data_IF_584723159470
#
_entry.id   IF_584723159470
#
_cell.length_a   1.000
_cell.length_b   1.000
_cell.length_c   1.000
_cell.angle_alpha   90.00
_cell.angle_beta   90.00
_cell.angle_gamma   90.00
#
_symmetry.space_group_name_H-M   'P 1'
#
loop_
_entity.id
_entity.type
_entity.pdbx_description
1 polymer ?
#
# COMPACT_ATOMS: atom_id res chain seq x y z
N UNK A 1 15.54 25.83 10.39
CA UNK A 1 15.37 26.09 8.88
C UNK A 1 13.52 25.66 9.25
N UNK A 2 13.11 27.02 8.47
CA UNK A 2 11.65 26.80 9.04
C UNK A 2 10.76 25.46 7.80
N UNK A 3 9.84 25.55 9.16
CA UNK A 3 9.19 23.67 8.68
C UNK A 3 8.46 24.33 8.40
N UNK A 4 8.63 23.99 6.67
CA UNK A 4 7.43 23.95 5.87
C UNK A 4 6.43 22.75 5.47
N UNK A 5 5.76 22.95 6.47
CA UNK A 5 4.61 22.01 6.75
C UNK A 5 3.43 22.22 5.86
N UNK A 6 3.88 21.62 4.55
CA UNK A 6 2.76 21.42 3.49
C UNK A 6 1.47 20.93 3.97
N UNK A 7 0.32 21.60 3.69
CA UNK A 7 -0.96 20.84 3.90
C UNK A 7 -1.00 19.53 2.86
N UNK A 8 -1.47 18.60 3.11
CA UNK A 8 -1.63 17.76 1.89
C UNK A 8 -3.18 17.30 1.77
N UNK A 9 -3.85 17.25 2.71
CA UNK A 9 -5.30 16.61 2.82
C UNK A 9 -6.12 18.35 3.95
N UNK A 10 -7.33 18.61 3.87
CA UNK A 10 -8.04 19.34 4.83
C UNK A 10 -10.10 18.86 4.14
N UNK A 11 -10.53 19.15 5.53
CA UNK A 11 -11.97 18.95 5.12
C UNK A 11 -12.22 20.11 6.20
N UNK A 12 -13.61 20.49 5.28
CA UNK A 12 -13.90 21.59 5.85
C UNK A 12 -15.87 21.25 6.13
N UNK A 13 -16.02 21.39 7.38
CA UNK A 13 -17.52 21.32 7.72
C UNK A 13 -18.07 20.31 6.73
N UNK A 14 -17.63 18.78 6.94
CA UNK A 14 -17.83 17.78 6.60
C UNK A 14 -18.71 17.14 7.72
N UNK A 15 -19.56 16.93 6.76
CA UNK A 15 -20.94 16.07 7.76
C UNK A 15 -21.14 14.80 7.02
N UNK A 16 -21.63 13.72 7.41
CA UNK A 16 -22.21 12.56 6.68
C UNK A 16 -23.45 11.76 7.27
N UNK A 17 -24.50 12.00 7.01
CA UNK A 17 -25.42 11.01 7.48
C UNK A 17 -26.61 10.42 6.58
N UNK A 18 -26.22 8.75 7.21
CA UNK A 18 -26.70 7.58 6.68
C UNK A 18 -28.51 7.38 6.81
N UNK A 19 -29.15 7.09 5.44
CA UNK A 19 -30.48 7.00 5.80
C UNK A 19 -30.92 5.84 6.56
N UNK A 20 -32.42 5.93 7.55
CA UNK A 20 -32.91 7.16 7.34
C UNK A 20 -32.50 8.87 7.41
N UNK A 21 -32.05 8.71 9.00
CA UNK A 21 -31.32 9.78 9.68
C UNK A 21 -30.32 9.78 10.79
N UNK A 22 -29.43 8.77 10.24
CA UNK A 22 -28.60 8.33 11.39
C UNK A 22 -27.18 9.23 10.70
N UNK A 23 -27.03 10.61 11.35
CA UNK A 23 -26.02 11.62 11.43
C UNK A 23 -24.46 10.69 12.08
N UNK A 24 -23.53 10.46 11.63
CA UNK A 24 -21.99 9.84 11.91
C UNK A 24 -20.85 10.96 12.37
N UNK A 25 -21.25 11.67 11.53
CA UNK A 25 -19.85 13.02 11.02
C UNK A 25 -20.80 14.28 11.58
N UNK A 26 -20.46 15.33 11.89
CA UNK A 26 -21.12 16.65 12.04
C UNK A 26 -19.73 17.73 11.87
N UNK A 27 -20.19 18.01 11.08
CA UNK A 27 -18.84 19.55 10.82
C UNK A 27 -17.57 19.26 11.09
N UNK A 28 -17.07 18.60 10.86
CA UNK A 28 -15.67 18.18 10.57
C UNK A 28 -14.49 18.63 10.05
N UNK A 29 -13.86 19.52 11.01
CA UNK A 29 -12.64 20.53 10.49
C UNK A 29 -11.44 20.21 10.83
N UNK A 30 -10.80 19.36 9.72
CA UNK A 30 -9.71 18.68 9.99
C UNK A 30 -8.12 18.95 8.81
N UNK A 31 -7.05 19.22 9.10
CA UNK A 31 -6.00 19.36 8.21
C UNK A 31 -4.83 19.01 8.81
N UNK A 32 -4.00 18.09 8.18
CA UNK A 32 -2.67 17.29 8.16
C UNK A 32 -1.46 17.92 7.15
N UNK A 33 -0.48 17.77 7.71
CA UNK A 33 0.48 17.46 6.81
C UNK A 33 0.86 16.33 6.79
N UNK A 34 2.15 16.99 5.31
CA UNK A 34 3.14 15.37 5.28
C UNK A 34 3.77 15.03 6.32
N UNK A 35 3.88 13.60 7.41
CA UNK A 35 4.72 12.77 7.80
C UNK A 35 3.98 12.88 9.74
N UNK A 36 2.70 13.67 9.38
CA UNK A 36 1.83 13.72 10.59
C UNK A 36 1.79 12.14 11.13
N UNK A 37 1.44 11.77 12.79
CA UNK A 37 1.26 10.46 12.89
C UNK A 37 -0.51 11.25 13.91
N UNK A 38 -1.77 10.28 13.32
CA UNK A 38 -2.61 10.97 14.02
C UNK A 38 -3.66 9.64 14.07
N UNK A 39 -3.78 9.39 15.28
CA UNK A 39 -4.71 8.47 16.14
C UNK A 39 -5.94 9.02 16.18
N UNK A 40 -7.03 8.15 15.64
CA UNK A 40 -8.38 8.66 15.39
C UNK A 40 -9.05 7.77 16.54
N UNK A 41 -9.59 8.15 17.86
CA UNK A 41 -9.96 7.49 18.95
C UNK A 41 -11.72 7.53 18.88
N UNK A 42 -12.40 6.67 19.33
CA UNK A 42 -14.28 6.65 19.70
C UNK A 42 -14.97 6.01 19.76
N UNK A 43 -16.07 5.46 20.44
CA UNK A 43 -16.42 4.57 20.50
C UNK A 43 -17.15 3.51 18.68
N UNK A 44 -16.97 2.55 19.06
CA UNK A 44 -17.88 1.62 18.20
C UNK A 44 -19.17 2.57 17.49
N UNK A 45 -19.51 2.85 15.76
CA UNK A 45 -20.31 3.24 15.48
C UNK A 45 -19.88 5.12 15.58
N UNK A 46 -18.97 5.31 16.04
CA UNK A 46 -18.52 6.87 16.20
C UNK A 46 -18.12 7.38 14.38
N UNK A 47 -18.78 7.07 13.35
CA UNK A 47 -17.73 6.98 12.23
C UNK A 47 -16.62 7.46 11.81
N UNK A 48 -15.75 6.79 12.30
CA UNK A 48 -14.34 6.38 12.50
C UNK A 48 -13.93 5.89 11.17
N UNK A 49 -14.07 4.77 10.90
CA UNK A 49 -14.31 4.34 9.31
C UNK A 49 -14.55 4.98 8.48
N UNK A 50 -15.94 5.42 8.71
CA UNK A 50 -16.52 6.37 7.46
C UNK A 50 -15.62 7.62 7.24
N UNK A 51 -15.14 8.43 8.19
CA UNK A 51 -13.56 9.49 8.83
C UNK A 51 -12.72 8.83 7.74
N UNK A 52 -12.08 7.60 8.11
CA UNK A 52 -11.42 7.37 6.84
C UNK A 52 -11.33 6.79 5.35
N UNK A 53 -12.93 6.53 5.43
CA UNK A 53 -13.39 6.31 3.78
C UNK A 53 -13.46 7.86 3.04
N UNK A 54 -13.63 8.71 3.19
CA UNK A 54 -14.08 10.45 2.93
C UNK A 54 -12.09 10.36 2.88
N UNK A 55 -11.41 10.40 3.56
CA UNK A 55 -10.49 10.51 3.35
C UNK A 55 -9.51 9.68 2.00
N UNK A 56 -9.64 8.61 1.99
CA UNK A 56 -9.02 7.26 1.09
C UNK A 56 -9.73 7.44 -0.47
N UNK A 57 -11.12 8.52 -0.18
CA UNK A 57 -11.66 8.97 -1.50
C UNK A 57 -12.68 7.89 -1.49
N UNK A 58 -12.87 7.00 -1.16
CA UNK A 58 -14.00 5.81 -1.10
C UNK A 58 -15.61 5.96 -0.65
N UNK A 59 -15.50 6.83 0.25
CA UNK A 59 -17.14 7.56 0.59
C UNK A 59 -17.21 8.81 -0.20
N UNK A 60 -17.95 9.38 -1.05
CA UNK A 60 -17.85 10.34 -1.55
C UNK A 60 -19.52 11.04 -1.51
N UNK A 61 -20.52 10.63 -0.72
CA UNK A 61 -21.32 11.16 -0.72
C UNK A 61 -21.72 11.65 1.16
N UNK A 62 -21.33 13.03 0.81
CA UNK A 62 -21.23 13.86 1.90
C UNK A 62 -21.39 15.47 1.84
N UNK A 63 -21.36 15.76 3.00
CA UNK A 63 -21.74 17.55 2.87
C UNK A 63 -20.37 17.91 3.49
N UNK A 64 -20.04 19.01 2.96
CA UNK A 64 -18.70 19.88 3.09
C UNK A 64 -17.66 19.95 1.88
N UNK A 65 -17.09 20.28 2.33
CA UNK A 65 -15.71 20.35 1.23
C UNK A 65 -14.62 19.44 1.84
N UNK A 66 -13.69 18.57 0.65
CA UNK A 66 -12.61 17.99 0.94
C UNK A 66 -11.42 18.09 0.01
N UNK A 67 -10.29 19.18 0.25
CA UNK A 67 -8.98 19.19 -0.59
C UNK A 67 -8.29 18.08 0.02
N UNK A 68 -7.36 17.48 -1.09
CA UNK A 68 -6.60 16.28 -1.38
C UNK A 68 -5.04 16.88 -2.58
N UNK A 69 -4.23 16.79 -1.77
CA UNK A 69 -2.98 17.20 -2.72
C UNK A 69 -2.98 15.73 -3.56
N UNK A 70 -3.29 15.22 -5.07
CA UNK A 70 -3.50 14.74 -5.76
C UNK A 70 -1.50 13.86 -6.00
N UNK A 71 -0.56 14.83 -5.87
CA UNK A 71 1.20 14.21 -5.75
C UNK A 71 0.96 13.26 -4.94
N UNK A 72 0.03 13.07 -3.60
CA UNK A 72 0.71 12.05 -2.67
C UNK A 72 -0.37 10.81 -2.68
N UNK A 73 0.08 9.63 -2.86
CA UNK A 73 -0.22 8.09 -3.19
C UNK A 73 -0.97 8.56 -1.51
N UNK A 74 -2.35 7.42 -1.54
CA UNK A 74 -3.01 7.34 -0.49
C UNK A 74 -3.56 5.82 -0.31
N UNK A 75 -3.00 5.02 0.73
CA UNK A 75 -3.22 3.43 0.58
C UNK A 75 -4.19 3.52 1.97
N UNK A 76 -4.99 2.51 1.69
CA UNK A 76 -6.22 2.27 3.04
C UNK A 76 -6.50 0.88 3.19
N UNK A 77 -6.29 0.36 4.68
CA UNK A 77 -6.02 -1.10 4.70
C UNK A 77 -7.95 -0.65 5.22
N UNK A 78 -8.49 -1.56 4.25
CA UNK A 78 -10.06 -2.13 4.60
C UNK A 78 -10.39 -2.88 5.91
N UNK A 79 -11.47 -3.10 7.11
CA UNK A 79 -11.74 -3.95 7.95
C UNK A 79 -12.22 -5.04 7.36
N UNK A 80 -12.48 -5.24 5.98
CA UNK A 80 -12.70 -6.78 5.04
C UNK A 80 -11.80 -6.92 3.87
N UNK A 81 -10.86 -6.70 3.97
CA UNK A 81 -10.15 -6.82 2.76
C UNK A 81 -10.61 -7.75 1.77
N UNK A 82 -10.82 -7.31 0.66
CA UNK A 82 -10.93 -8.09 -0.51
C UNK A 82 -9.82 -8.06 -1.48
N UNK A 83 -9.54 -9.81 -1.37
CA UNK A 83 -8.41 -9.99 -2.09
C UNK A 83 -8.66 -11.25 -3.11
N UNK A 84 -7.91 -10.96 -4.37
CA UNK A 84 -8.08 -11.86 -5.36
C UNK A 84 -8.15 -13.52 -4.97
N UNK A 85 -9.49 -14.33 -4.98
CA UNK A 85 -9.51 -15.62 -4.10
C UNK A 85 -8.75 -16.72 -5.33
N UNK A 86 -8.21 -16.55 -6.37
CA UNK A 86 -7.61 -17.13 -7.39
C UNK A 86 -5.82 -17.07 -7.08
N UNK A 87 -5.63 -16.20 -6.19
CA UNK A 87 -4.10 -16.15 -6.17
C UNK A 87 -3.81 -16.42 -4.73
N UNK A 88 -2.43 -16.62 -4.92
CA UNK A 88 -1.28 -17.34 -3.43
C UNK A 88 -0.73 -16.47 -2.47
N UNK A 89 -0.61 -16.27 -1.37
CA UNK A 89 -0.32 -15.49 -0.58
C UNK A 89 1.10 -14.46 -1.35
N UNK A 90 1.97 -15.22 -1.46
CA UNK A 90 3.01 -14.68 -2.01
C UNK A 90 2.97 -13.61 -3.09
N UNK A 91 1.77 -14.10 -4.13
CA UNK A 91 1.24 -13.60 -5.31
C UNK A 91 0.48 -12.26 -5.03
N UNK A 92 -0.44 -11.85 -4.11
CA UNK A 92 -0.63 -10.76 -3.10
C UNK A 92 0.24 -9.76 -3.03
N UNK A 93 0.81 -10.43 -2.12
CA UNK A 93 2.37 -9.35 -1.27
C UNK A 93 2.98 -9.15 -2.28
N UNK A 94 3.42 -9.44 -3.45
CA UNK A 94 4.02 -8.98 -4.95
C UNK A 94 3.20 -7.75 -5.41
N UNK A 95 1.95 -7.76 -5.40
CA UNK A 95 1.16 -6.88 -5.41
C UNK A 95 1.48 -5.27 -4.94
N UNK A 96 2.26 -5.55 -3.81
CA UNK A 96 2.96 -4.60 -2.85
C UNK A 96 3.66 -4.11 -4.05
N UNK A 97 4.64 -4.19 -4.54
CA UNK A 97 5.72 -4.13 -4.94
C UNK A 97 5.73 -4.24 -6.64
N UNK A 98 4.80 -4.42 -7.35
CA UNK A 98 4.26 -4.39 -8.31
C UNK A 98 5.16 -3.53 -9.47
N UNK A 99 5.41 -2.57 -9.64
CA UNK A 99 6.49 -1.95 -10.25
C UNK A 99 8.23 -2.57 -10.52
N UNK A 100 7.95 -2.92 -9.15
CA UNK A 100 9.35 -3.48 -8.90
C UNK A 100 9.75 -5.16 -9.65
N UNK A 101 8.06 -6.22 -9.51
CA UNK A 101 7.88 -7.53 -10.29
C UNK A 101 8.23 -6.84 -11.37
N UNK A 102 7.67 -6.04 -12.19
CA UNK A 102 7.71 -5.10 -13.64
C UNK A 102 8.72 -5.45 -14.30
N UNK A 103 9.40 -4.51 -13.65
CA UNK A 103 10.83 -4.21 -13.95
C UNK A 103 11.68 -5.55 -14.08
N UNK A 104 11.92 -6.55 -13.24
CA UNK A 104 12.25 -8.13 -12.93
C UNK A 104 12.19 -8.69 -14.08
N UNK A 105 10.38 -8.70 -14.28
CA UNK A 105 10.18 -9.46 -15.38
C UNK A 105 10.21 -9.78 -16.82
N UNK A 106 10.40 -7.60 -17.10
CA UNK A 106 10.96 -7.27 -18.15
C UNK A 106 12.56 -7.65 -18.64
N UNK A 107 13.43 -7.58 -17.30
CA UNK A 107 15.02 -7.62 -17.65
C UNK A 107 14.46 -9.27 -17.43
N UNK A 108 14.08 -10.00 -17.08
CA UNK A 108 14.43 -11.83 -17.55
C UNK A 108 13.60 -12.03 -18.86
N UNK A 109 13.01 -11.50 -19.73
CA UNK A 109 12.45 -11.16 -20.88
C UNK A 109 13.18 -10.95 -21.78
N UNK A 110 14.42 -9.94 -21.61
CA UNK A 110 15.56 -9.03 -22.34
C UNK A 110 16.59 -10.70 -22.06
N UNK A 111 16.85 -11.23 -20.84
CA UNK A 111 17.52 -12.51 -21.22
C UNK A 111 17.32 -13.38 -21.79
N UNK A 112 15.81 -13.65 -22.03
CA UNK A 112 15.59 -14.91 -22.61
C UNK A 112 15.79 -14.13 -24.22
N UNK A 113 15.53 -13.75 -24.16
CA UNK A 113 15.66 -12.79 -25.66
C UNK A 113 17.67 -12.57 -26.37
N UNK A 114 18.02 -12.39 -25.96
CA UNK A 114 19.88 -12.86 -26.33
C UNK A 114 20.14 -13.96 -26.23
N UNK A 115 19.56 -15.20 -26.15
CA UNK A 115 19.65 -17.03 -26.26
C UNK A 115 18.70 -17.08 -27.67
N UNK A 116 17.64 -15.59 -28.46
CA UNK A 116 17.34 -16.47 -29.70
C UNK A 116 18.13 -16.15 -31.04
N UNK A 117 18.21 -16.49 -31.84
CA UNK A 117 18.15 -16.27 -33.42
C UNK A 117 18.12 -15.38 -33.77
N UNK A 118 16.93 -15.04 -33.76
CA UNK A 118 16.64 -13.21 -34.45
C UNK A 118 16.68 -12.20 -33.39
N UNK A 119 17.57 -12.54 -32.29
CA UNK A 119 18.62 -11.04 -31.89
C UNK A 119 20.03 -11.77 -31.62
N UNK A 120 20.46 -13.14 -31.93
CA UNK A 120 22.15 -12.88 -31.63
C UNK A 120 22.54 -12.74 -32.95
N UNK A 121 21.76 -13.44 -34.04
CA UNK A 121 22.24 -13.21 -35.79
C UNK A 121 22.09 -11.92 -36.13
N UNK A 122 21.29 -10.63 -35.58
CA UNK A 122 21.39 -9.17 -35.93
C UNK A 122 22.01 -8.43 -35.04
N UNK A 123 23.01 -7.82 -35.22
CA UNK A 123 23.76 -6.72 -34.52
C UNK A 123 22.82 -5.62 -34.03
N UNK A 124 22.07 -5.21 -35.11
CA UNK A 124 21.33 -4.02 -34.41
C UNK A 124 20.62 -4.71 -33.46
N UNK A 125 19.83 -5.54 -33.02
CA UNK A 125 18.50 -6.09 -32.50
C UNK A 125 19.73 -6.49 -31.22
N UNK A 126 20.40 -6.57 -31.06
CA UNK A 126 21.22 -7.33 -30.13
C UNK A 126 22.10 -5.87 -29.46
N UNK A 127 22.39 -4.68 -29.77
CA UNK A 127 22.89 -2.93 -29.03
C UNK A 127 21.45 -3.16 -28.77
N UNK A 128 20.52 -3.04 -29.89
CA UNK A 128 19.16 -2.58 -28.82
C UNK A 128 18.78 -3.14 -27.44
N UNK A 129 19.18 -4.20 -27.13
CA UNK A 129 18.87 -5.66 -26.09
C UNK A 129 19.59 -4.93 -25.21
N UNK A 130 21.13 -5.18 -25.60
CA UNK A 130 22.13 -4.34 -24.48
C UNK A 130 21.80 -3.41 -24.28
N UNK A 131 21.58 -2.01 -24.80
CA UNK A 131 20.92 -0.58 -24.21
C UNK A 131 19.93 -1.04 -23.12
N UNK A 132 18.93 -1.60 -24.01
CA UNK A 132 17.44 -1.60 -22.62
C UNK A 132 18.02 -2.44 -21.31
N UNK A 133 18.65 -3.32 -21.36
CA UNK A 133 19.05 -4.21 -20.45
C UNK A 133 20.25 -2.89 -19.35
N UNK A 134 20.64 -2.51 -19.87
CA UNK A 134 21.38 -1.35 -18.83
C UNK A 134 20.68 -0.09 -18.39
N UNK A 135 19.53 0.44 -19.19
CA UNK A 135 18.36 1.00 -18.66
C UNK A 135 17.66 0.57 -17.19
N UNK A 136 17.56 -0.84 -17.80
CA UNK A 136 16.76 -1.66 -16.45
C UNK A 136 17.35 -1.64 -15.15
N UNK A 137 19.32 -2.51 -15.37
CA UNK A 137 19.64 -2.70 -14.98
C UNK A 137 20.21 -1.49 -13.34
N UNK A 138 20.40 0.03 -14.08
CA UNK A 138 20.25 0.92 -13.65
C UNK A 138 18.72 0.91 -12.50
N UNK A 139 17.73 0.97 -13.21
CA UNK A 139 16.46 1.15 -12.43
C UNK A 139 16.57 -0.10 -11.45
N UNK A 140 16.85 -0.92 -11.75
CA UNK A 140 16.44 -2.32 -10.65
C UNK A 140 17.70 -1.47 -9.26
N UNK A 141 18.83 -1.51 -9.82
CA UNK A 141 19.87 -1.07 -8.53
C UNK A 141 19.22 -0.23 -7.87
N UNK A 142 18.62 1.34 -8.43
CA UNK A 142 18.09 2.25 -7.91
C UNK A 142 16.82 1.65 -6.77
N UNK A 143 16.53 0.98 -7.19
CA UNK A 143 15.44 0.26 -6.21
C UNK A 143 15.39 -0.87 -5.44
N UNK A 144 16.82 -1.56 -5.07
CA UNK A 144 17.29 -2.44 -4.16
C UNK A 144 16.48 -4.13 -4.71
N UNK A 145 16.06 -4.09 -6.14
CA UNK A 145 15.42 -4.87 -6.44
C UNK A 145 15.85 -6.50 -6.61
N UNK A 146 17.25 -6.61 -6.65
CA UNK A 146 17.59 -7.93 -6.19
C UNK A 146 17.72 -8.13 -4.82
N UNK A 147 17.35 -7.62 -3.76
CA UNK A 147 16.70 -7.89 -2.48
C UNK A 147 15.38 -7.85 -2.36
N UNK A 148 14.38 -8.09 -3.22
CA UNK A 148 13.14 -8.00 -3.17
C UNK A 148 12.45 -8.81 -2.13
N UNK A 149 13.05 -10.56 -2.77
CA UNK A 149 12.34 -11.18 -2.06
C UNK A 149 12.82 -11.57 -0.88
N UNK A 150 14.11 -10.78 -0.08
CA UNK A 150 14.26 -10.37 1.54
C UNK A 150 13.46 -9.82 1.78
N UNK A 151 12.84 -8.96 1.61
CA UNK A 151 12.11 -7.63 1.65
C UNK A 151 10.92 -8.30 1.89
N UNK A 152 10.41 -9.06 1.10
CA UNK A 152 9.43 -9.81 1.25
C UNK A 152 8.70 -10.62 2.00
N UNK A 153 9.83 -11.40 2.23
CA UNK A 153 9.65 -12.42 3.27
C UNK A 153 10.35 -11.82 5.06
N UNK A 154 10.58 -10.92 5.31
CA UNK A 154 10.71 -10.15 6.04
C UNK A 154 9.45 -9.25 6.68
N UNK A 155 8.43 -9.13 5.69
CA UNK A 155 7.38 -8.57 5.52
C UNK A 155 6.53 -9.25 5.90
N UNK A 156 6.70 -10.69 5.70
CA UNK A 156 5.49 -11.91 5.72
C UNK A 156 5.88 -12.55 7.38
N UNK A 157 6.78 -12.45 7.50
CA UNK A 157 7.41 -13.07 8.51
C UNK A 157 6.89 -12.15 9.70
N UNK A 158 7.19 -10.89 9.77
CA UNK A 158 6.74 -9.83 11.07
C UNK A 158 5.51 -9.63 10.86
N UNK A 159 4.97 -9.81 10.15
CA UNK A 159 3.23 -10.02 10.10
C UNK A 159 2.58 -11.40 10.22
N UNK A 160 3.83 -12.15 10.55
CA UNK A 160 3.04 -13.87 10.49
C UNK A 160 2.17 -13.76 9.67
N UNK A 161 2.36 -13.77 8.09
CA UNK A 161 1.13 -14.23 6.95
C UNK A 161 1.68 -15.58 7.32
N UNK A 162 0.26 -16.52 6.18
CA UNK A 162 0.29 -16.99 6.05
C UNK A 162 1.34 -18.18 5.19
N UNK A 163 1.65 -19.72 4.82
CA UNK A 163 2.59 -19.63 4.02
C UNK A 163 2.10 -19.17 2.15
N UNK A 164 3.82 -19.20 1.55
CA UNK A 164 3.94 -18.09 0.52
C UNK A 164 2.80 -18.66 -0.84
N UNK A 165 2.90 -20.04 -0.68
CA UNK A 165 1.91 -20.99 -1.54
C UNK A 165 0.45 -20.91 -1.29
N UNK A 166 0.21 -20.77 -0.09
CA UNK A 166 -0.94 -20.96 0.08
C UNK A 166 -2.37 -20.48 -0.26
N UNK A 167 -3.30 -20.31 -0.77
CA UNK A 167 -4.76 -20.11 -1.82
C UNK A 167 -5.25 -19.11 -0.70
N UNK A 168 -5.58 -17.83 -1.33
CA UNK A 168 -6.30 -16.43 -0.50
C UNK A 168 -7.61 -17.62 -0.20
N UNK A 169 -8.13 -18.24 -0.93
CA UNK A 169 -9.86 -18.71 -0.82
C UNK A 169 -9.81 -19.72 0.63
N UNK A 170 -8.41 -20.00 1.02
CA UNK A 170 -8.56 -21.26 1.87
C UNK A 170 -8.03 -20.17 3.18
N UNK A 171 -7.81 -19.43 3.05
CA UNK A 171 -7.39 -17.95 4.73
C UNK A 171 -8.35 -17.02 5.38
N UNK A 172 -8.65 -17.59 6.32
CA UNK A 172 -9.56 -16.93 7.43
C UNK A 172 -9.37 -15.63 7.19
N UNK A 173 -10.12 -14.79 8.37
CA UNK A 173 -10.79 -12.93 7.82
C UNK A 173 -8.95 -12.03 8.35
N UNK A 174 -8.81 -12.83 9.58
CA UNK A 174 -7.82 -12.49 10.26
C UNK A 174 -6.41 -12.49 8.87
N UNK A 175 -6.39 -13.48 8.65
CA UNK A 175 -5.11 -13.58 7.78
C UNK A 175 -5.05 -13.13 6.60
N UNK A 176 -6.40 -13.07 6.02
CA UNK A 176 -6.94 -12.12 4.96
C UNK A 176 -6.20 -10.94 4.95
N UNK A 177 -6.62 -10.09 6.37
CA UNK A 177 -5.95 -8.86 7.06
C UNK A 177 -4.56 -8.71 6.77
N UNK A 178 -4.38 -10.07 7.50
CA UNK A 178 -2.37 -9.67 7.58
C UNK A 178 -1.53 -9.89 6.53
N UNK A 179 -2.08 -10.48 5.39
CA UNK A 179 -1.93 -10.61 4.12
C UNK A 179 -1.72 -9.40 3.32
N UNK A 180 -3.32 -8.34 3.25
CA UNK A 180 -3.73 -7.24 3.12
C UNK A 180 -2.94 -5.82 3.96
N UNK A 181 -2.49 -6.00 4.90
CA UNK A 181 -1.62 -5.10 5.97
C UNK A 181 -0.06 -4.83 5.35
N UNK A 182 0.11 -6.34 5.16
CA UNK A 182 1.67 -7.02 4.23
C UNK A 182 1.55 -5.80 2.89
N UNK A 183 0.89 -6.59 1.89
CA UNK A 183 0.97 -5.65 0.64
C UNK A 183 0.44 -4.02 0.89
N UNK A 184 0.07 -3.34 1.49
CA UNK A 184 0.08 -2.16 2.03
C UNK A 184 1.02 -1.68 2.50
N UNK A 185 1.77 -2.03 3.20
CA UNK A 185 2.97 -1.71 4.01
C UNK A 185 4.44 -1.83 3.17
N UNK A 186 4.28 -2.91 2.57
CA UNK A 186 5.43 -2.69 1.31
C UNK A 186 5.26 -1.75 0.30
N UNK A 187 3.83 -1.24 -0.24
CA UNK A 187 3.60 0.01 -1.10
C UNK A 187 4.30 1.32 -0.69
N UNK A 188 4.08 1.74 0.25
CA UNK A 188 4.77 2.47 0.99
C UNK A 188 4.38 3.93 0.40
N UNK A 189 3.04 3.76 0.49
CA UNK A 189 2.28 5.33 0.51
C UNK A 189 2.85 6.89 1.19
N UNK A 190 2.38 7.55 0.72
CA UNK A 190 2.45 8.73 1.01
C UNK A 190 1.88 9.10 2.28
N UNK A 191 0.51 8.75 2.34
CA UNK A 191 -1.01 8.61 3.21
C UNK A 191 -1.44 7.14 3.63
N UNK A 192 -1.06 6.40 4.71
CA UNK A 192 -1.04 5.24 5.41
C UNK A 192 -2.71 5.39 5.99
N UNK A 193 -3.96 5.12 5.98
CA UNK A 193 -5.22 4.92 6.68
C UNK A 193 -5.63 3.43 7.13
N UNK A 194 -5.30 3.06 8.26
CA UNK A 194 -5.73 2.16 8.89
C UNK A 194 -6.41 2.08 9.53
N UNK A 195 -7.70 1.51 9.40
CA UNK A 195 -8.99 0.96 10.23
C UNK A 195 -8.69 -0.21 11.18
N UNK A 196 -8.43 -0.20 12.70
CA UNK A 196 -7.96 -0.95 13.69
C UNK A 196 -6.94 -1.64 12.88
N UNK A 197 -5.90 -1.28 12.52
CA UNK A 197 -4.53 -2.33 12.10
C UNK A 197 -4.17 -4.14 13.07
N UNK A 198 -4.65 -3.18 14.59
CA UNK A 198 -4.11 -4.75 15.51
C UNK A 198 -4.52 -5.01 15.53
N UNK A 199 -5.94 -5.43 14.84
CA UNK A 199 -7.15 -6.78 14.95
C UNK A 199 -6.62 -7.83 14.41
N UNK A 200 -6.61 -8.78 15.38
CA UNK A 200 -6.55 -10.30 15.31
C UNK A 200 -4.88 -10.39 14.94
N UNK A 201 -3.89 -9.26 14.91
CA UNK A 201 -2.38 -9.49 15.51
C UNK A 201 -2.20 -9.78 16.87
N UNK A 202 -1.39 -10.63 17.37
CA UNK A 202 -0.63 -10.75 18.34
C UNK A 202 0.54 -9.85 18.68
N UNK A 203 0.84 -10.02 19.94
CA UNK A 203 1.50 -9.03 20.85
C UNK A 203 3.06 -8.32 20.05
N UNK A 204 3.55 -9.28 20.07
CA UNK A 204 4.81 -9.02 18.46
C UNK A 204 4.52 -8.51 17.55
N UNK A 205 3.47 -9.42 16.46
CA UNK A 205 3.40 -7.96 15.46
C UNK A 205 2.89 -7.08 15.48
N UNK A 206 2.16 -6.48 17.02
CA UNK A 206 1.70 -4.85 16.96
C UNK A 206 3.23 -4.64 17.11
N UNK A 207 4.10 -4.89 18.73
CA UNK A 207 4.75 -4.04 18.63
C UNK A 207 5.92 -3.98 17.29
N UNK A 208 6.29 -4.60 16.34
CA UNK A 208 6.85 -4.68 15.15
C UNK A 208 6.04 -3.53 14.91
N UNK A 209 4.64 -3.52 14.15
CA UNK A 209 3.62 -2.98 13.86
C UNK A 209 4.13 -1.11 14.40
N UNK A 210 3.60 -1.19 15.65
CA UNK A 210 3.93 0.29 16.00
C UNK A 210 5.66 0.77 16.13
N UNK A 211 6.50 -0.25 15.68
CA UNK A 211 8.17 0.35 15.78
C UNK A 211 7.85 0.97 14.10
N UNK A 212 7.33 0.18 13.06
CA UNK A 212 7.13 0.54 11.75
C UNK A 212 6.53 1.50 11.38
N UNK A 213 4.88 2.20 11.89
CA UNK A 213 4.56 3.27 12.02
C UNK A 213 5.06 4.43 12.41
N UNK A 214 6.20 4.56 13.32
CA UNK A 214 7.22 5.55 14.16
C UNK A 214 7.88 5.73 13.10
N UNK A 215 8.79 4.95 12.35
CA UNK A 215 9.22 4.74 11.45
C UNK A 215 9.32 5.19 9.84
N UNK A 216 7.77 5.27 10.19
CA UNK A 216 7.24 5.77 8.72
C UNK A 216 7.34 7.31 7.90
N UNK A 217 7.68 7.29 6.88
CA UNK A 217 8.16 8.36 6.59
C UNK A 217 7.05 9.49 6.09
N UNK A 218 5.97 8.90 5.73
CA UNK A 218 4.53 9.93 5.52
C UNK A 218 3.50 9.70 6.49
N UNK A 219 2.50 10.10 6.02
CA UNK A 219 1.56 10.02 6.81
C UNK A 219 0.80 9.26 7.62
N UNK A 220 0.25 8.81 8.96
CA UNK A 220 -0.64 7.91 9.34
C UNK A 220 -1.79 8.39 10.19
#
# INVERSE_FOLDING_TARGET
MADDKKIIFSMVGVSKTFPPHKQVLKDIYLSFFYGAKIGIIGLNGSGKSTLLKIIAGIEKEYQGEVVSDKSFSVGYLEQDPKLDEDKSVIEIVREGVQPVMDLLAEYEEINLKFGLPEYYEDEEKMNKLFDRQAELQDKLDAVDAWNIDNRLERAMDALRCPPEEQPVRELSGGERRRVALCRLLLQEPDVLLLDEPTNHLDAESIDWLEQHLQQYKGTV
#
